data_IF_754048611937
#
_entry.id   IF_754048611937
#
_cell.length_a   1.000
_cell.length_b   1.000
_cell.length_c   1.000
_cell.angle_alpha   90.00
_cell.angle_beta   90.00
_cell.angle_gamma   90.00
#
_symmetry.space_group_name_H-M   'P 1'
#
loop_
_entity.id
_entity.type
_entity.pdbx_description
1 polymer ?
#
# COMPACT_ATOMS: atom_id res chain seq x y z
N UNK A 1 9.14 11.63 13.80
CA UNK A 1 9.46 10.53 12.76
C UNK A 1 8.04 10.11 12.60
N UNK A 2 6.92 9.86 13.46
CA UNK A 2 6.47 8.86 13.32
C UNK A 2 5.06 9.78 11.78
N UNK A 3 4.80 10.80 11.79
CA UNK A 3 4.50 11.57 11.01
C UNK A 3 5.62 11.79 9.46
N UNK A 4 6.77 11.57 9.39
CA UNK A 4 7.60 11.58 8.63
C UNK A 4 7.68 10.35 7.87
N UNK A 5 7.33 9.48 9.06
CA UNK A 5 6.94 7.70 8.13
C UNK A 5 5.52 7.23 7.78
N UNK A 6 4.64 7.90 8.41
CA UNK A 6 2.89 7.68 7.31
C UNK A 6 3.14 8.67 6.42
N UNK A 7 4.48 9.89 6.21
CA UNK A 7 4.35 10.67 4.86
C UNK A 7 4.59 9.43 4.07
N UNK A 8 6.20 9.21 4.20
CA UNK A 8 6.32 8.13 3.48
C UNK A 8 5.25 7.35 2.76
N UNK A 9 4.92 6.37 3.72
CA UNK A 9 4.08 5.26 3.30
C UNK A 9 2.75 5.71 2.59
N UNK A 10 2.44 6.95 2.76
CA UNK A 10 1.86 7.69 1.87
C UNK A 10 1.76 7.99 0.50
N UNK A 11 2.58 8.48 0.59
CA UNK A 11 3.43 8.68 -1.06
C UNK A 11 3.44 7.04 -1.61
N UNK A 12 4.16 6.11 -0.99
CA UNK A 12 4.72 4.49 -1.58
C UNK A 12 3.20 3.77 -1.84
N UNK A 13 2.30 4.35 -1.37
CA UNK A 13 1.31 3.76 -1.55
C UNK A 13 0.31 4.54 -2.88
N UNK A 14 0.44 5.92 -2.77
CA UNK A 14 0.49 6.76 -4.27
C UNK A 14 1.18 6.28 -5.21
N UNK A 15 2.34 6.36 -5.12
CA UNK A 15 3.44 5.57 -6.59
C UNK A 15 2.79 4.16 -7.05
N UNK A 16 2.22 3.51 -5.83
CA UNK A 16 1.62 1.91 -6.73
C UNK A 16 0.63 2.37 -6.96
N UNK A 17 -0.37 3.16 -6.57
CA UNK A 17 -1.65 3.69 -7.76
C UNK A 17 -1.02 3.69 -9.19
N UNK A 18 -0.21 4.98 -9.23
CA UNK A 18 0.64 5.19 -10.41
C UNK A 18 0.59 4.15 -11.12
N UNK A 19 1.65 3.21 -10.54
CA UNK A 19 2.27 1.95 -11.63
C UNK A 19 0.93 0.99 -11.80
N UNK A 20 -0.27 0.69 -10.95
CA UNK A 20 -1.37 -0.05 -11.60
C UNK A 20 -1.89 0.84 -12.48
N UNK A 21 -1.75 2.24 -12.37
CA UNK A 21 -3.21 2.69 -13.91
C UNK A 21 -1.96 1.83 -14.81
N UNK A 22 -1.09 2.63 -14.57
CA UNK A 22 -0.14 2.05 -15.88
C UNK A 22 -0.19 0.36 -16.68
N UNK A 23 -0.47 -0.22 -15.50
CA UNK A 23 -0.60 -1.61 -15.65
C UNK A 23 -2.10 -1.87 -16.18
N UNK A 24 -2.88 -1.01 -15.53
CA UNK A 24 -4.34 -0.63 -16.35
C UNK A 24 -4.75 -0.37 -17.42
N UNK A 25 -3.76 0.65 -17.97
CA UNK A 25 -3.94 0.95 -19.42
C UNK A 25 -3.09 0.14 -20.56
N UNK A 26 -1.83 -0.99 -19.73
CA UNK A 26 -1.35 -2.25 -20.77
C UNK A 26 -2.32 -3.17 -20.88
N UNK A 27 -3.37 -3.59 -19.73
CA UNK A 27 -4.41 -4.42 -19.78
C UNK A 27 -5.10 -4.08 -21.02
N UNK A 28 -5.51 -3.05 -21.23
CA UNK A 28 -6.41 -2.26 -21.87
C UNK A 28 -5.85 -2.03 -23.15
N UNK A 29 -4.59 -1.62 -23.60
CA UNK A 29 -4.03 -2.43 -24.86
C UNK A 29 -3.73 -3.75 -25.57
N UNK A 30 -3.48 -4.65 -24.73
CA UNK A 30 -3.42 -6.51 -24.54
C UNK A 30 -4.82 -6.48 -25.07
N UNK A 31 -6.65 -6.04 -24.83
CA UNK A 31 -7.78 -6.58 -24.68
C UNK A 31 -7.48 -6.42 -26.43
N UNK A 32 -7.16 -5.25 -27.01
CA UNK A 32 -6.94 -4.91 -28.45
C UNK A 32 -6.54 -5.75 -29.27
N UNK A 33 -4.93 -6.37 -28.92
CA UNK A 33 -4.41 -7.17 -29.50
C UNK A 33 -4.61 -8.71 -29.53
N UNK A 34 -4.81 -9.21 -28.28
CA UNK A 34 -4.95 -10.34 -28.37
C UNK A 34 -6.25 -11.33 -27.46
N UNK A 35 -7.28 -10.34 -27.15
CA UNK A 35 -8.72 -10.64 -27.04
C UNK A 35 -8.40 -11.67 -25.68
N UNK A 36 -7.57 -11.58 -24.48
CA UNK A 36 -7.49 -12.87 -23.57
C UNK A 36 -9.04 -13.25 -22.76
N UNK A 37 -8.89 -13.80 -22.52
CA UNK A 37 -10.18 -14.68 -21.54
C UNK A 37 -10.13 -14.18 -20.07
N UNK A 38 -11.15 -13.68 -19.24
CA UNK A 38 -11.10 -12.72 -17.82
C UNK A 38 -10.73 -11.96 -18.22
N UNK A 39 -10.97 -11.05 -18.94
CA UNK A 39 -10.45 -9.64 -19.32
C UNK A 39 -11.42 -8.60 -18.34
N UNK A 40 -12.30 -9.10 -18.01
CA UNK A 40 -13.76 -7.95 -17.10
C UNK A 40 -13.23 -8.05 -15.88
N UNK A 41 -12.82 -9.35 -15.50
CA UNK A 41 -12.31 -9.97 -13.74
C UNK A 41 -10.97 -9.16 -13.41
N UNK A 42 -9.96 -8.91 -14.28
CA UNK A 42 -8.80 -8.03 -14.51
C UNK A 42 -8.73 -7.12 -14.26
N UNK A 43 -9.83 -6.46 -15.36
CA UNK A 43 -10.00 -4.74 -15.23
C UNK A 43 -10.56 -4.07 -14.05
N UNK A 44 -11.81 -5.40 -13.42
CA UNK A 44 -12.22 -4.81 -11.94
C UNK A 44 -11.36 -4.95 -10.88
N UNK A 45 -10.26 -5.98 -10.89
CA UNK A 45 -9.32 -6.24 -9.95
C UNK A 45 -8.50 -4.99 -10.17
N UNK A 46 -7.87 -4.46 -11.28
CA UNK A 46 -6.83 -3.11 -10.99
C UNK A 46 -7.61 -2.00 -10.71
N UNK A 47 -8.85 -1.91 -11.13
CA UNK A 47 -9.74 -0.13 -11.04
C UNK A 47 -9.60 -0.54 -9.21
N UNK A 48 -10.10 -1.85 -8.66
CA UNK A 48 -10.51 -1.94 -7.01
C UNK A 48 -8.95 -1.76 -6.21
N UNK A 49 -7.72 -2.30 -7.13
CA UNK A 49 -6.43 -2.17 -6.63
C UNK A 49 -5.84 -0.73 -6.26
N UNK A 50 -6.25 -0.04 -7.57
CA UNK A 50 -6.00 1.23 -7.68
C UNK A 50 -6.74 2.12 -6.56
N UNK A 51 -8.20 2.22 -6.43
CA UNK A 51 -9.11 3.04 -5.59
C UNK A 51 -8.31 2.65 -4.25
N UNK A 52 -8.03 1.31 -3.74
CA UNK A 52 -7.71 1.05 -2.43
C UNK A 52 -6.11 1.31 -2.19
N UNK A 53 -5.31 1.56 -3.25
CA UNK A 53 -4.21 2.16 -3.01
C UNK A 53 -4.36 3.78 -2.79
N UNK A 54 -5.48 4.39 -3.25
CA UNK A 54 -5.40 5.68 -2.71
C UNK A 54 -6.08 5.84 -1.45
N UNK A 55 -6.82 4.96 -1.08
CA UNK A 55 -7.46 5.62 0.19
C UNK A 55 -6.43 4.92 0.92
N UNK A 56 -6.05 3.98 1.19
CA UNK A 56 -4.39 3.54 2.20
C UNK A 56 -3.85 4.95 2.23
N UNK A 57 -3.57 5.48 1.09
CA UNK A 57 -2.54 6.89 0.99
C UNK A 57 -3.21 8.04 2.20
N UNK A 58 -4.38 7.96 1.98
CA UNK A 58 -5.28 9.00 2.68
C UNK A 58 -4.92 8.76 4.21
N UNK A 59 -5.24 7.02 4.14
CA UNK A 59 -5.63 6.61 5.60
C UNK A 59 -4.63 6.42 6.47
N UNK A 60 -3.17 6.14 5.82
CA UNK A 60 -2.17 6.04 6.83
C UNK A 60 -1.49 6.88 7.04
N UNK A 61 -1.91 8.36 6.69
CA UNK A 61 -1.25 9.69 7.36
C UNK A 61 -1.94 9.89 8.84
N UNK A 62 -2.87 9.21 8.96
CA UNK A 62 -4.10 9.24 10.44
C UNK A 62 -2.95 9.08 11.42
N UNK A 63 -2.18 7.21 11.35
CA UNK A 63 -1.74 6.44 11.78
C UNK A 63 -2.45 5.67 12.62
N UNK A 64 -3.60 5.31 12.46
CA UNK A 64 -4.32 4.97 13.34
C UNK A 64 -4.43 3.01 13.08
N UNK A 65 -4.13 2.22 14.01
CA UNK A 65 -3.97 1.01 14.00
C UNK A 65 -5.05 0.32 12.72
N UNK A 66 -5.98 0.52 12.03
CA UNK A 66 -6.94 0.12 11.41
C UNK A 66 -6.42 1.01 9.83
N UNK A 67 -5.74 2.00 9.78
CA UNK A 67 -5.33 2.09 8.80
C UNK A 67 -3.79 1.35 8.16
N UNK A 68 -3.11 1.31 9.36
CA UNK A 68 -1.85 0.40 9.33
C UNK A 68 -2.28 -0.99 9.01
N UNK A 69 -3.79 -1.51 9.32
CA UNK A 69 -4.25 -2.85 8.96
C UNK A 69 -4.63 -3.34 7.46
N UNK A 70 -5.06 -2.01 6.57
CA UNK A 70 -5.58 -2.13 5.33
C UNK A 70 -4.12 -2.04 4.99
N UNK A 71 -2.90 -0.88 5.35
CA UNK A 71 -2.01 -0.82 4.52
C UNK A 71 -1.20 -2.27 4.65
N UNK A 72 -1.18 -3.29 5.45
CA UNK A 72 -0.51 -4.65 5.47
C UNK A 72 -1.44 -5.61 4.90
N UNK A 73 -2.44 -5.31 4.65
CA UNK A 73 -3.40 -6.35 3.35
C UNK A 73 -3.08 -6.15 2.24
N UNK A 74 -3.15 -5.08 1.72
CA UNK A 74 -2.85 -4.32 0.77
C UNK A 74 -1.39 -4.63 0.38
N UNK A 75 -0.26 -4.29 1.02
CA UNK A 75 0.52 -4.77 0.57
C UNK A 75 1.24 -5.78 0.08
N UNK A 76 0.25 -6.98 0.81
CA UNK A 76 0.56 -8.51 0.81
C UNK A 76 -0.02 -8.78 -0.18
N UNK A 77 -1.17 -8.74 -0.98
CA UNK A 77 -1.80 -8.77 -1.91
C UNK A 77 -0.75 -8.10 -3.21
N UNK A 78 -0.46 -7.19 -3.04
CA UNK A 78 0.92 -6.81 -3.95
C UNK A 78 2.07 -7.77 -4.42
N UNK A 79 2.30 -8.41 -3.22
CA UNK A 79 3.62 -9.36 -3.50
C UNK A 79 3.49 -10.44 -4.58
N UNK A 80 2.05 -10.57 -4.38
CA UNK A 80 1.97 -11.38 -6.19
C UNK A 80 2.00 -10.81 -7.49
N UNK A 81 1.64 -9.89 -7.34
CA UNK A 81 0.89 -8.95 -8.28
C UNK A 81 2.07 -8.05 -9.48
N UNK A 82 3.22 -8.02 -9.26
CA UNK A 82 4.65 -7.82 -10.48
C UNK A 82 5.68 -7.68 -9.44
N UNK A 83 6.88 -7.68 -10.30
CA UNK A 83 8.24 -8.38 -9.83
C UNK A 83 8.90 -6.68 -9.32
N UNK A 84 8.46 -5.10 -9.50
CA UNK A 84 8.90 -4.10 -9.02
C UNK A 84 7.62 -3.89 -7.85
N UNK A 85 6.46 -4.22 -8.02
CA UNK A 85 5.46 -4.36 -7.04
C UNK A 85 5.64 -4.98 -5.53
N UNK A 86 6.67 -6.41 -5.65
CA UNK A 86 6.73 -7.08 -4.86
C UNK A 86 7.75 -6.28 -3.80
N UNK A 87 8.78 -5.11 -4.30
CA UNK A 87 9.94 -4.94 -3.28
C UNK A 87 9.04 -3.52 -2.75
N UNK A 88 8.34 -2.95 -3.87
CA UNK A 88 7.76 -1.57 -3.06
C UNK A 88 6.93 -2.53 -1.94
N UNK A 89 5.79 -3.32 -2.27
CA UNK A 89 5.08 -4.47 -1.04
C UNK A 89 5.94 -4.63 0.34
N UNK A 90 7.83 -4.89 0.29
CA UNK A 90 8.06 -5.36 1.26
C UNK A 90 8.50 -4.07 2.19
N UNK A 91 8.56 -3.10 1.39
CA UNK A 91 9.19 -2.17 1.92
C UNK A 91 7.99 -1.37 2.49
N UNK A 92 6.62 -1.35 1.93
CA UNK A 92 5.63 -0.96 2.58
C UNK A 92 5.23 -1.79 4.10
N UNK A 93 5.31 -3.00 3.97
CA UNK A 93 5.07 -3.67 5.23
C UNK A 93 6.35 -3.75 6.08
N UNK A 94 7.49 -3.46 5.73
CA UNK A 94 8.56 -2.45 6.36
C UNK A 94 7.98 -1.64 7.90
N UNK A 95 7.41 -0.46 6.81
CA UNK A 95 6.69 0.98 7.59
C UNK A 95 5.79 0.39 8.14
N UNK A 96 4.77 -0.34 7.90
CA UNK A 96 3.78 -0.74 8.12
C UNK A 96 3.23 -1.65 9.24
N UNK A 97 4.89 -3.00 9.71
CA UNK A 97 4.38 -3.54 11.04
C UNK A 97 5.33 -3.30 11.67
N UNK A 98 6.41 -2.31 11.61
CA UNK A 98 7.18 -1.81 12.56
C UNK A 98 6.50 -0.56 13.46
N UNK A 99 6.00 -0.42 14.67
CA UNK A 99 5.75 0.41 15.35
C UNK A 99 6.55 1.30 15.84
N UNK A 100 7.28 2.50 14.45
CA UNK A 100 8.11 3.54 14.84
C UNK A 100 7.55 4.60 16.06
N UNK A 101 7.03 3.87 16.96
CA UNK A 101 6.55 5.11 18.41
C UNK A 101 7.90 5.87 18.53
N UNK A 102 7.51 7.13 19.38
CA UNK A 102 8.74 7.45 20.32
C UNK A 102 7.46 7.17 21.34
N UNK A 103 8.06 6.56 22.62
CA UNK A 103 7.94 6.33 23.99
C UNK A 103 7.60 5.15 24.19
N UNK A 104 8.58 4.97 25.23
CA UNK A 104 8.98 3.61 26.45
C UNK A 104 7.71 3.92 27.38
N UNK A 105 6.96 3.54 27.49
CA UNK A 105 5.46 3.79 28.47
C UNK A 105 6.50 3.24 29.77
N UNK A 106 8.06 2.89 30.05
CA UNK A 106 8.26 2.48 31.12
C UNK A 106 9.02 3.98 31.83
N UNK A 107 7.88 4.07 32.55
CA UNK A 107 8.17 5.99 33.30
C UNK A 107 8.83 5.15 34.77
N UNK A 108 10.22 4.70 35.03
CA UNK A 108 10.67 4.68 36.24
C UNK A 108 10.14 5.35 36.96
N UNK A 109 9.60 4.84 38.37
CA UNK A 109 9.17 5.77 39.49
C UNK A 109 9.85 6.78 40.43
N UNK A 110 10.13 7.73 39.76
CA UNK A 110 10.88 8.85 40.40
C UNK A 110 10.45 8.65 42.08
N UNK A 111 11.53 8.39 42.55
CA UNK A 111 11.42 7.78 44.20
C UNK A 111 11.96 9.36 44.72
N UNK A 112 10.19 10.20 45.44
CA UNK A 112 10.73 11.35 46.05
C UNK A 112 9.70 10.80 47.37
#
# INVERSE_FOLDING_TARGET
MLIHHNQILSTLHRITGFIVISDLIYAIYNIFVHTPKYFIGSILGLIAAIATQFLCARSVKTGTTSSRIGSIVISILMLNMFPIGTVIAVVMLFFSLFKWEKDSTFQLPIKN
#
